data_IF_140430838586
#
_entry.id   IF_140430838586
#
_cell.length_a   1.000
_cell.length_b   1.000
_cell.length_c   1.000
_cell.angle_alpha   90.00
_cell.angle_beta   90.00
_cell.angle_gamma   90.00
#
_symmetry.space_group_name_H-M   'P 1'
#
loop_
_entity.id
_entity.type
_entity.pdbx_description
1 polymer ?
#
# COMPACT_ATOMS: atom_id res chain seq x y z
N UNK A 1 5.85 -0.39 -16.12
CA UNK A 1 4.87 -0.23 -14.98
C UNK A 1 5.48 0.87 -14.38
N UNK A 2 4.92 1.62 -13.81
CA UNK A 2 5.79 2.42 -12.66
C UNK A 2 4.77 2.31 -11.16
N UNK A 3 5.26 2.29 -10.52
CA UNK A 3 4.59 1.67 -8.86
C UNK A 3 3.90 2.93 -8.76
N UNK A 4 4.46 4.07 -8.80
CA UNK A 4 3.80 5.37 -8.43
C UNK A 4 1.95 5.34 -9.24
N UNK A 5 1.85 4.60 -10.36
CA UNK A 5 0.35 4.64 -11.05
C UNK A 5 -0.62 4.03 -10.16
N UNK A 6 -0.30 3.25 -8.95
CA UNK A 6 -1.10 2.89 -8.07
C UNK A 6 -1.48 3.71 -7.40
N UNK A 7 -1.12 4.85 -6.85
CA UNK A 7 -1.00 5.68 -5.51
C UNK A 7 -2.01 6.99 -6.14
N UNK A 8 -2.44 7.66 -5.18
CA UNK A 8 -2.57 9.10 -5.29
C UNK A 8 -2.52 10.05 -4.08
N UNK A 9 -1.03 10.94 -4.54
CA UNK A 9 -0.67 11.66 -3.53
C UNK A 9 -1.78 13.04 -3.24
N UNK A 10 -2.36 12.91 -1.99
CA UNK A 10 -2.98 13.60 -1.35
C UNK A 10 -2.50 14.92 -0.51
N UNK A 11 -1.03 14.50 0.22
CA UNK A 11 -0.60 15.64 0.86
C UNK A 11 0.88 14.62 1.06
N UNK A 12 2.30 14.81 0.85
CA UNK A 12 3.31 14.28 2.05
C UNK A 12 3.61 13.51 2.67
N UNK A 13 2.13 13.13 3.14
CA UNK A 13 1.96 12.39 4.68
C UNK A 13 0.83 11.26 3.95
N UNK A 14 -0.01 11.94 3.20
CA UNK A 14 -1.24 10.82 3.21
C UNK A 14 -1.10 10.34 1.32
N UNK A 15 -0.73 9.36 1.46
CA UNK A 15 -1.03 8.44 0.15
C UNK A 15 -1.68 7.47 0.25
N UNK A 16 -2.64 7.29 -0.82
CA UNK A 16 -4.14 6.83 -0.94
C UNK A 16 -3.46 5.46 -2.11
N UNK A 17 -4.42 4.28 -2.00
CA UNK A 17 -4.45 3.74 -3.18
C UNK A 17 -4.79 3.85 -4.25
N UNK A 18 -4.97 4.26 -5.38
CA UNK A 18 -5.96 5.15 -6.80
C UNK A 18 -7.14 3.92 -6.83
N UNK A 19 -8.47 4.49 -6.76
CA UNK A 19 -9.43 4.10 -6.78
C UNK A 19 -10.09 3.53 -5.67
N UNK A 20 -9.66 3.46 -4.16
CA UNK A 20 -9.44 2.96 -2.76
C UNK A 20 -9.35 4.30 -2.06
N UNK A 21 -10.84 4.68 -0.75
CA UNK A 21 -10.51 4.88 0.22
C UNK A 21 -9.29 4.61 1.40
N UNK A 22 -8.48 3.62 0.94
CA UNK A 22 -7.38 2.85 2.14
C UNK A 22 -5.78 3.73 1.61
N UNK A 23 -5.07 4.02 2.58
CA UNK A 23 -3.88 4.63 2.37
C UNK A 23 -3.11 3.81 2.85
N UNK A 24 -1.90 3.84 2.30
CA UNK A 24 -0.93 2.95 2.39
C UNK A 24 -0.45 2.58 3.93
N UNK A 25 -0.52 2.96 4.84
CA UNK A 25 -0.47 3.12 6.15
C UNK A 25 -1.03 2.18 6.59
N UNK A 26 -2.50 1.68 5.90
CA UNK A 26 -3.18 0.59 6.26
C UNK A 26 -2.40 -0.99 5.87
N UNK A 27 -1.85 -1.11 4.78
CA UNK A 27 -1.55 -2.24 4.34
C UNK A 27 -0.17 -2.43 4.99
N UNK A 28 0.79 -1.23 5.37
CA UNK A 28 2.07 -1.60 5.71
C UNK A 28 2.17 -1.44 7.32
N UNK A 29 0.54 -1.23 8.76
CA UNK A 29 0.59 -1.91 9.54
C UNK A 29 -0.09 -3.50 9.62
N UNK A 30 -0.63 -4.24 9.04
CA UNK A 30 -0.29 -5.10 8.79
C UNK A 30 0.58 -6.34 8.41
N UNK A 31 1.51 -5.64 7.14
CA UNK A 31 2.34 -6.31 6.88
C UNK A 31 4.07 -5.81 8.13
N UNK A 32 4.12 -4.95 8.96
CA UNK A 32 4.45 -4.88 9.65
C UNK A 32 4.22 -5.66 11.40
N UNK A 33 2.91 -6.28 10.70
CA UNK A 33 2.77 -7.10 11.93
C UNK A 33 2.86 -8.76 11.72
N UNK A 34 3.35 -8.95 10.02
CA UNK A 34 3.96 -9.77 9.75
C UNK A 34 3.08 -11.02 8.99
N UNK A 35 1.88 -10.14 8.84
CA UNK A 35 0.59 -11.10 7.25
C UNK A 35 1.57 -10.73 6.22
N UNK A 36 1.39 -11.80 5.52
CA UNK A 36 1.48 -12.17 4.24
C UNK A 36 0.65 -11.39 3.47
N UNK A 37 0.81 -10.87 2.36
CA UNK A 37 0.22 -10.12 0.93
C UNK A 37 -1.10 -11.31 1.07
N UNK A 38 -1.25 -12.23 0.79
CA UNK A 38 -2.33 -12.89 0.58
C UNK A 38 -3.41 -12.84 1.85
N UNK A 39 -2.73 -12.66 3.46
CA UNK A 39 -3.43 -12.95 4.23
C UNK A 39 -4.58 -10.93 4.39
N UNK A 40 -3.41 -9.92 3.86
CA UNK A 40 -3.76 -8.51 3.84
C UNK A 40 -4.61 -8.08 2.82
N UNK A 41 -4.87 -9.45 1.69
CA UNK A 41 -6.03 -9.26 0.94
C UNK A 41 -7.38 -10.16 1.20
N UNK A 42 -7.49 -10.46 2.11
CA UNK A 42 -8.19 -11.64 3.01
C UNK A 42 -9.07 -10.33 3.80
N UNK A 43 -8.29 -9.02 4.20
CA UNK A 43 -8.81 -8.40 4.91
C UNK A 43 -9.56 -6.83 3.91
N UNK A 44 -8.83 -6.75 2.91
CA UNK A 44 -9.11 -6.08 1.72
C UNK A 44 -9.77 -6.55 0.89
N UNK A 45 -10.70 -7.35 0.50
CA UNK A 45 -11.17 -8.03 -0.97
C UNK A 45 -11.03 -7.21 -1.81
N UNK A 46 -11.50 -6.01 -2.31
CA UNK A 46 -11.65 -5.10 -3.10
C UNK A 46 -9.96 -4.97 -3.87
N UNK A 47 -9.26 -5.03 -3.07
CA UNK A 47 -8.04 -4.41 -3.41
C UNK A 47 -7.64 -5.90 -4.60
N UNK A 48 -5.98 -5.41 -5.21
CA UNK A 48 -5.21 -6.86 -5.68
C UNK A 48 -4.22 -6.51 -4.95
N UNK A 49 -3.66 -8.30 -5.52
CA UNK A 49 -2.01 -8.08 -5.04
C UNK A 49 -1.36 -7.31 -5.34
N UNK A 50 -1.49 -7.26 -6.41
CA UNK A 50 -0.36 -5.87 -7.30
C UNK A 50 -0.56 -4.19 -6.37
N UNK A 51 -1.55 -4.12 -5.80
CA UNK A 51 -1.68 -2.73 -4.98
C UNK A 51 -0.83 -3.09 -4.05
N UNK A 52 -1.03 -4.40 -3.16
CA UNK A 52 -0.24 -4.79 -1.87
C UNK A 52 1.54 -4.94 -2.18
N UNK A 53 1.25 -5.28 -2.95
CA UNK A 53 2.64 -5.66 -3.30
C UNK A 53 3.70 -4.03 -4.00
N UNK A 54 2.90 -3.25 -4.48
CA UNK A 54 3.31 -2.15 -4.54
C UNK A 54 3.66 -1.01 -4.07
N UNK A 55 2.35 -1.49 -2.15
CA UNK A 55 2.69 -0.71 -1.65
C UNK A 55 3.84 -1.39 -0.87
N UNK A 56 4.30 -2.60 -0.57
CA UNK A 56 5.17 -2.73 0.41
C UNK A 56 6.55 -2.39 -0.04
N UNK A 57 6.94 -2.31 -1.62
CA UNK A 57 8.25 -2.34 -2.88
C UNK A 57 7.74 -0.44 -2.81
N UNK A 58 6.61 -0.05 -2.28
CA UNK A 58 7.04 1.53 -2.02
C UNK A 58 8.09 2.10 -1.20
N UNK A 59 7.80 1.09 0.22
CA UNK A 59 8.68 1.47 1.40
C UNK A 59 9.83 1.91 1.36
N UNK A 60 11.27 0.99 0.38
CA UNK A 60 12.54 1.93 0.24
C UNK A 60 12.70 2.78 -0.40
N UNK A 61 11.84 3.51 -0.72
CA UNK A 61 11.94 4.72 -1.80
C UNK A 61 11.12 5.78 -0.80
N UNK A 62 10.68 5.55 0.09
CA UNK A 62 10.52 6.50 0.82
C UNK A 62 11.22 6.59 1.96
N UNK A 63 12.43 7.32 1.91
CA UNK A 63 13.62 7.29 2.69
C UNK A 63 12.86 7.97 4.24
N UNK A 64 12.63 6.72 5.37
CA UNK A 64 11.75 7.38 6.42
C UNK A 64 13.14 7.50 7.17
N UNK A 65 13.90 8.38 7.60
CA UNK A 65 14.74 9.28 8.06
C UNK A 65 14.63 9.12 9.84
#
# INVERSE_FOLDING_TARGET
MQIEDYFIFLTPDDIRLKGHRIGIDNILFYFLEGYSPEEILSIYPDLNLEKIYATITYIPSLNIT
#
